data_IF_383328691853
#
_entry.id   IF_383328691853
#
_cell.length_a   1.000
_cell.length_b   1.000
_cell.length_c   1.000
_cell.angle_alpha   90.00
_cell.angle_beta   90.00
_cell.angle_gamma   90.00
#
_symmetry.space_group_name_H-M   'P 1'
#
loop_
_entity.id
_entity.type
_entity.pdbx_description
1 polymer ?
#
# COMPACT_ATOMS: atom_id res chain seq x y z
N UNK A 1 7.18 -15.27 -8.41
CA UNK A 1 6.19 -14.47 -7.66
C UNK A 1 4.94 -13.80 -8.31
N UNK A 2 4.23 -13.31 -7.25
CA UNK A 2 2.76 -13.07 -7.71
C UNK A 2 2.89 -11.37 -7.05
N UNK A 3 2.12 -10.57 -7.94
CA UNK A 3 1.18 -10.67 -8.84
C UNK A 3 1.78 -10.81 -10.16
N UNK A 4 1.44 -11.60 -11.32
CA UNK A 4 2.54 -11.90 -12.42
C UNK A 4 1.14 -11.55 -13.60
N UNK A 5 1.64 -10.86 -14.39
CA UNK A 5 1.03 -10.56 -16.07
C UNK A 5 1.49 -11.02 -17.16
N UNK A 6 1.29 -11.78 -17.93
CA UNK A 6 1.45 -12.42 -18.96
C UNK A 6 0.77 -11.93 -20.77
N UNK A 7 1.22 -11.00 -21.15
CA UNK A 7 0.86 -10.09 -22.11
C UNK A 7 0.47 -10.67 -23.23
N UNK A 8 -0.34 -10.39 -23.88
CA UNK A 8 -0.84 -10.93 -25.81
C UNK A 8 0.51 -11.28 -26.30
N UNK A 9 1.41 -10.83 -26.47
CA UNK A 9 2.65 -11.33 -27.28
C UNK A 9 3.72 -11.65 -25.98
N UNK A 10 2.74 -12.48 -25.14
CA UNK A 10 3.73 -13.55 -24.17
C UNK A 10 5.20 -12.97 -23.32
N UNK A 11 5.14 -11.73 -22.99
CA UNK A 11 6.10 -11.27 -22.15
C UNK A 11 5.40 -11.18 -20.60
N UNK A 12 5.96 -11.72 -20.02
CA UNK A 12 6.07 -11.51 -18.26
C UNK A 12 6.51 -10.17 -18.10
N UNK A 13 5.72 -10.07 -17.26
CA UNK A 13 5.51 -8.74 -16.55
C UNK A 13 5.40 -9.24 -15.03
N UNK A 14 6.19 -8.81 -13.70
CA UNK A 14 5.98 -8.69 -12.63
C UNK A 14 6.19 -7.82 -12.22
N UNK A 15 5.73 -7.96 -10.42
CA UNK A 15 5.55 -6.74 -9.71
C UNK A 15 4.48 -5.44 -9.69
N UNK A 16 3.56 -5.33 -8.71
CA UNK A 16 2.33 -4.65 -9.17
C UNK A 16 2.63 -3.46 -9.87
N UNK A 17 3.82 -2.87 -9.43
CA UNK A 17 4.10 -1.40 -9.70
C UNK A 17 4.32 -1.27 -11.26
N UNK A 18 5.24 -2.65 -11.77
CA UNK A 18 5.50 -2.55 -13.18
C UNK A 18 4.03 -2.76 -13.91
N UNK A 19 3.44 -4.09 -13.40
CA UNK A 19 2.17 -4.70 -14.02
C UNK A 19 1.36 -2.59 -14.02
N UNK A 20 0.91 -1.77 -13.36
CA UNK A 20 0.11 -0.70 -13.13
C UNK A 20 0.69 -0.02 -13.97
N UNK A 21 1.72 0.15 -14.52
CA UNK A 21 2.28 0.92 -15.31
C UNK A 21 2.28 0.82 -16.50
N UNK A 22 2.29 -1.01 -17.24
CA UNK A 22 1.82 -1.54 -18.59
C UNK A 22 0.30 -1.47 -18.28
N UNK A 23 -0.84 -1.33 -17.51
CA UNK A 23 -2.24 -1.03 -17.58
C UNK A 23 -2.15 0.32 -18.12
N UNK A 24 -1.69 1.26 -17.18
CA UNK A 24 -1.89 2.64 -17.43
C UNK A 24 -1.49 2.93 -18.78
N UNK A 25 -0.38 2.60 -19.34
CA UNK A 25 -0.33 2.72 -20.93
C UNK A 25 -0.67 1.75 -21.18
N UNK A 26 -1.29 1.07 -21.55
CA UNK A 26 -2.42 0.13 -22.32
C UNK A 26 -3.77 0.75 -23.16
N UNK A 27 -4.26 1.10 -21.82
CA UNK A 27 -5.90 2.27 -21.68
C UNK A 27 -5.21 3.46 -21.73
N UNK A 28 -4.35 4.15 -22.32
CA UNK A 28 -4.12 5.35 -22.28
C UNK A 28 -4.48 6.61 -21.03
N UNK A 29 -4.27 5.84 -20.55
CA UNK A 29 -4.20 6.77 -18.54
C UNK A 29 -2.76 6.69 -17.59
N UNK A 30 -2.59 7.58 -16.88
CA UNK A 30 -1.81 7.84 -16.27
C UNK A 30 -2.39 8.50 -14.75
N UNK A 31 -2.66 7.82 -13.98
CA UNK A 31 -3.26 8.26 -12.78
C UNK A 31 -1.93 8.65 -11.70
N UNK A 32 -0.62 8.90 -11.51
CA UNK A 32 0.21 9.68 -10.82
C UNK A 32 0.63 10.91 -11.65
N UNK A 33 0.14 11.27 -12.97
CA UNK A 33 0.20 12.34 -13.60
C UNK A 33 1.77 11.88 -14.40
N UNK A 34 2.27 12.44 -15.23
CA UNK A 34 3.29 12.63 -16.10
C UNK A 34 4.38 13.02 -15.75
N UNK A 35 5.37 12.04 -15.76
CA UNK A 35 6.88 12.83 -14.88
C UNK A 35 6.83 13.32 -13.51
N UNK A 36 5.77 12.67 -12.98
CA UNK A 36 5.37 13.35 -11.39
C UNK A 36 6.40 12.24 -10.46
N UNK A 37 7.34 12.84 -10.81
CA UNK A 37 8.55 11.76 -9.68
C UNK A 37 7.92 11.71 -8.41
N UNK A 38 7.63 13.21 -7.71
CA UNK A 38 7.15 13.28 -6.49
C UNK A 38 6.18 12.39 -5.85
N UNK A 39 5.02 12.08 -6.99
CA UNK A 39 3.73 11.02 -6.61
C UNK A 39 4.60 9.26 -6.25
N UNK A 40 5.61 9.13 -7.57
CA UNK A 40 5.94 7.99 -7.93
C UNK A 40 6.74 7.57 -6.76
N UNK A 41 7.39 8.64 -6.06
CA UNK A 41 8.49 8.39 -4.57
C UNK A 41 7.47 8.07 -3.52
N UNK A 42 6.50 9.09 -3.32
CA UNK A 42 5.32 8.63 -2.48
C UNK A 42 5.13 7.47 -2.20
N UNK A 43 4.86 6.80 -3.86
CA UNK A 43 3.85 5.39 -4.18
C UNK A 43 4.78 4.65 -3.48
N UNK A 44 5.97 4.71 -3.59
CA UNK A 44 7.10 3.54 -3.29
C UNK A 44 7.33 3.58 -1.53
N UNK A 45 7.03 4.77 -1.32
CA UNK A 45 6.75 5.21 0.38
C UNK A 45 5.61 4.20 0.59
N UNK A 46 4.65 4.04 0.08
CA UNK A 46 3.57 3.68 0.49
C UNK A 46 3.56 1.95 0.19
N UNK A 47 4.14 1.69 -0.92
CA UNK A 47 4.37 0.26 -0.93
C UNK A 47 5.42 -0.03 -0.32
N UNK A 48 6.05 0.25 0.16
CA UNK A 48 7.27 -0.35 1.82
C UNK A 48 6.44 -0.29 2.69
N UNK A 49 5.26 0.56 3.26
CA UNK A 49 4.66 0.40 4.26
C UNK A 49 3.43 -1.07 4.21
N UNK A 50 2.91 -1.63 2.82
CA UNK A 50 2.52 -2.59 2.63
C UNK A 50 3.25 -3.51 2.82
N UNK A 51 4.44 -3.91 2.50
CA UNK A 51 5.28 -5.23 2.25
C UNK A 51 5.77 -5.15 3.48
N UNK A 52 6.07 -4.41 4.59
CA UNK A 52 6.15 -4.71 5.91
C UNK A 52 5.22 -5.16 6.50
N UNK A 53 4.02 -4.59 6.75
CA UNK A 53 2.73 -4.83 7.13
C UNK A 53 2.36 -6.58 6.73
N UNK A 54 2.75 -6.64 5.45
CA UNK A 54 2.46 -8.01 4.72
C UNK A 54 3.45 -9.07 5.41
N UNK A 55 4.75 -8.84 5.49
CA UNK A 55 6.26 -9.52 6.06
C UNK A 55 5.77 -9.92 7.53
N UNK A 56 5.30 -8.70 8.17
CA UNK A 56 4.82 -8.89 9.77
C UNK A 56 3.55 -10.07 9.57
N UNK A 57 3.00 -9.88 8.87
CA UNK A 57 1.66 -10.66 8.80
C UNK A 57 1.90 -12.05 8.59
N UNK A 58 3.31 -12.30 7.82
CA UNK A 58 3.58 -13.85 7.52
C UNK A 58 4.18 -14.40 8.53
N UNK A 59 5.08 -13.43 9.19
CA UNK A 59 6.15 -14.17 10.38
C UNK A 59 4.66 -14.43 11.59
N UNK A 60 4.08 -13.50 12.03
CA UNK A 60 2.83 -14.21 12.75
C UNK A 60 2.19 -15.04 12.52
N UNK A 61 1.52 -15.04 11.06
CA UNK A 61 0.63 -16.80 10.85
C UNK A 61 1.34 -18.09 11.04
N UNK A 62 2.70 -17.83 10.42
CA UNK A 62 3.65 -18.81 9.94
C UNK A 62 4.67 -19.40 10.66
N UNK A 63 5.16 -18.88 12.14
CA UNK A 63 6.00 -18.85 13.31
C UNK A 63 5.53 -19.20 14.24
N UNK A 64 5.82 -20.43 15.21
CA UNK A 64 5.31 -20.46 16.89
C UNK A 64 5.92 -19.20 16.80
N UNK A 65 5.11 -18.69 18.18
CA UNK A 65 5.61 -17.56 18.81
C UNK A 65 7.29 -16.84 19.35
N UNK A 66 7.89 -18.29 19.65
CA UNK A 66 9.23 -18.52 20.11
C UNK A 66 10.07 -18.30 19.01
N UNK A 67 9.77 -18.69 17.57
CA UNK A 67 10.49 -18.58 16.67
C UNK A 67 10.43 -16.73 15.84
N UNK A 68 9.41 -16.08 16.64
CA UNK A 68 9.46 -14.74 16.13
C UNK A 68 10.37 -14.03 16.53
N UNK A 69 11.64 -13.30 15.80
CA UNK A 69 12.44 -12.35 16.12
C UNK A 69 12.03 -11.09 16.15
N UNK A 70 11.64 -10.71 17.78
CA UNK A 70 11.16 -9.89 18.04
C UNK A 70 11.51 -8.30 17.70
N UNK A 71 13.15 -8.18 17.84
CA UNK A 71 13.69 -6.78 17.33
C UNK A 71 13.62 -6.76 15.92
N UNK A 72 13.62 -7.36 14.67
CA UNK A 72 13.06 -7.24 13.55
C UNK A 72 11.34 -7.04 13.77
N UNK A 73 10.64 -7.57 14.21
CA UNK A 73 8.99 -7.01 14.29
C UNK A 73 9.34 -5.52 14.85
N UNK A 74 9.52 -5.23 15.86
CA UNK A 74 9.62 -3.60 16.33
C UNK A 74 10.33 -2.83 15.55
N UNK A 75 11.46 -3.81 15.15
CA UNK A 75 12.07 -2.70 13.95
C UNK A 75 11.30 -2.50 12.55
N UNK A 76 10.56 -3.71 12.04
CA UNK A 76 9.64 -3.45 10.90
C UNK A 76 8.30 -2.50 11.34
N UNK A 77 7.54 -2.65 12.40
CA UNK A 77 6.65 -1.83 12.90
C UNK A 77 6.91 -0.04 13.27
N UNK A 78 8.17 -0.20 13.78
CA UNK A 78 8.54 1.41 13.71
C UNK A 78 9.04 2.24 12.07
N UNK A 79 9.62 1.17 11.41
CA UNK A 79 9.59 1.96 9.87
C UNK A 79 8.29 2.21 9.60
N UNK A 80 7.12 1.34 9.48
CA UNK A 80 5.93 1.50 9.30
C UNK A 80 5.13 2.61 10.08
N UNK A 81 5.47 2.64 10.71
CA UNK A 81 5.04 4.48 11.38
C UNK A 81 5.38 5.38 11.34
N UNK A 82 6.94 5.49 10.93
CA UNK A 82 7.63 6.86 10.48
C UNK A 82 7.37 6.79 8.91
N UNK A 83 6.91 5.73 8.00
CA UNK A 83 6.95 5.86 6.66
C UNK A 83 5.16 6.30 6.72
N UNK A 84 4.57 6.02 6.85
CA UNK A 84 2.56 6.51 7.74
C UNK A 84 2.81 7.97 8.13
N UNK A 85 3.88 8.47 9.05
CA UNK A 85 4.10 9.72 9.18
C UNK A 85 4.60 10.65 8.55
N UNK A 86 5.44 10.29 7.49
CA UNK A 86 5.51 10.83 6.44
C UNK A 86 4.70 10.81 5.11
N UNK A 87 4.10 10.03 5.42
CA UNK A 87 2.62 10.03 4.13
C UNK A 87 1.27 10.67 4.60
N UNK A 88 1.39 11.19 6.09
CA UNK A 88 0.24 11.91 6.65
C UNK A 88 0.74 13.40 6.61
N UNK A 89 1.91 13.84 6.45
CA UNK A 89 2.83 14.96 6.11
C UNK A 89 2.51 15.67 5.00
N UNK A 90 2.72 14.80 4.03
CA UNK A 90 2.75 14.77 2.49
C UNK A 90 1.36 14.50 1.94
N UNK A 91 0.09 14.31 2.83
CA UNK A 91 -1.37 13.85 2.03
C UNK A 91 -1.55 15.07 1.21
N UNK A 92 -1.27 16.66 1.53
CA UNK A 92 -1.93 17.46 0.76
C UNK A 92 -1.33 17.39 -0.44
N UNK A 93 -0.11 16.96 -0.57
CA UNK A 93 0.35 17.38 -2.23
C UNK A 93 -0.08 16.02 -3.02
N UNK A 94 -0.78 15.12 -2.50
CA UNK A 94 -1.68 13.96 -3.06
C UNK A 94 -2.99 13.71 -3.03
N UNK A 95 -3.61 14.25 -2.26
CA UNK A 95 -5.04 13.95 -1.82
C UNK A 95 -5.97 14.79 -3.01
N UNK A 96 -5.57 15.45 -3.70
CA UNK A 96 -6.75 16.36 -5.24
C UNK A 96 -6.89 15.25 -6.33
N UNK A 97 -6.80 14.50 -7.11
CA UNK A 97 -6.75 13.44 -7.41
C UNK A 97 -6.89 12.11 -6.95
N UNK A 98 -7.23 10.90 -7.52
CA UNK A 98 -7.12 9.58 -6.95
C UNK A 98 -6.02 9.16 -7.93
N UNK A 99 -5.01 8.38 -7.21
CA UNK A 99 -3.70 8.00 -7.60
C UNK A 99 -3.33 7.04 -6.93
N UNK A 100 -2.25 6.13 -7.33
CA UNK A 100 -1.43 5.11 -6.96
C UNK A 100 -1.20 5.61 -5.21
N UNK A 101 -0.53 6.30 -4.87
CA UNK A 101 -0.11 6.53 -3.47
C UNK A 101 -1.50 5.90 -2.59
N UNK A 102 -2.89 6.80 -2.36
CA UNK A 102 -3.80 6.34 -2.13
C UNK A 102 -4.53 5.30 -2.48
N UNK A 103 -4.17 4.87 -3.15
CA UNK A 103 -4.78 3.50 -3.48
C UNK A 103 -4.02 2.49 -2.28
N UNK A 104 -2.68 1.96 -2.56
CA UNK A 104 -1.84 1.63 -1.62
C UNK A 104 -2.27 1.76 -0.68
N UNK A 105 -2.12 3.10 -0.30
CA UNK A 105 -2.54 3.32 1.74
C UNK A 105 -3.64 2.91 1.94
N UNK A 106 -4.89 2.95 1.25
CA UNK A 106 -5.66 2.14 1.53
C UNK A 106 -5.76 0.74 1.71
N UNK A 107 -5.04 0.29 0.78
CA UNK A 107 -4.83 -1.24 0.99
C UNK A 107 -4.24 -2.17 1.93
N UNK A 108 -2.97 -0.73 2.35
CA UNK A 108 -1.71 -0.73 3.61
C UNK A 108 -2.65 -1.22 4.96
N UNK A 109 -3.99 -0.01 4.90
CA UNK A 109 -4.70 0.11 6.07
C UNK A 109 -5.69 -0.96 6.24
N UNK A 110 -6.13 -1.02 5.32
CA UNK A 110 -6.95 -2.63 5.17
C UNK A 110 -6.29 -4.06 5.65
N UNK A 111 -5.02 -4.02 5.17
CA UNK A 111 -4.22 -5.09 5.73
C UNK A 111 -3.57 -5.10 7.28
N UNK A 112 -3.87 -3.66 7.26
CA UNK A 112 -3.47 -3.92 9.43
C UNK A 112 -4.67 -3.82 10.06
N UNK A 113 -5.64 -3.01 9.54
CA UNK A 113 -6.78 -3.24 10.31
C UNK A 113 -7.11 -5.34 10.57
N UNK A 114 -7.05 -6.00 9.13
CA UNK A 114 -7.47 -7.50 9.67
C UNK A 114 -6.28 -7.78 10.33
N UNK A 115 -5.23 -7.49 10.30
CA UNK A 115 -3.76 -8.15 10.70
C UNK A 115 -2.99 -8.18 12.31
N UNK A 116 -3.85 -6.85 12.32
CA UNK A 116 -2.67 -5.96 13.62
C UNK A 116 -3.93 -5.00 14.13
N UNK A 117 -5.46 -5.14 14.70
CA UNK A 117 -6.13 -4.63 15.12
C UNK A 117 -6.26 -3.55 16.21
N UNK A 118 -4.82 -4.40 16.58
CA UNK A 118 -4.52 -3.82 18.11
C UNK A 118 -3.57 -3.01 18.19
N UNK A 119 -3.37 -2.41 17.10
CA UNK A 119 -2.27 -1.58 16.71
C UNK A 119 -2.69 0.19 16.44
N UNK A 120 -2.15 1.00 17.49
CA UNK A 120 -3.25 2.27 16.88
C UNK A 120 -2.22 3.09 15.82
N UNK A 121 -2.48 2.49 14.65
CA UNK A 121 -1.60 3.23 13.90
C UNK A 121 -2.87 4.60 12.72
N UNK A 122 -4.03 4.75 13.42
CA UNK A 122 -4.32 6.08 12.75
C UNK A 122 -4.41 7.05 14.07
N UNK A 123 -3.70 6.95 15.41
CA UNK A 123 -3.41 7.80 16.22
C UNK A 123 -2.56 8.80 15.66
N UNK A 124 -2.86 10.01 15.44
CA UNK A 124 -2.19 11.55 14.82
C UNK A 124 -1.63 11.58 12.84
N UNK A 125 -3.42 10.79 12.32
CA UNK A 125 -2.98 10.55 11.10
C UNK A 125 -4.44 10.64 10.90
N UNK A 126 -5.05 11.76 10.56
CA UNK A 126 -6.50 12.05 10.59
C UNK A 126 -6.67 12.21 8.81
N UNK A 127 -5.67 13.01 7.96
CA UNK A 127 -5.57 13.30 6.27
C UNK A 127 -5.77 11.46 5.78
N UNK A 128 -4.48 10.57 6.50
CA UNK A 128 -4.71 9.30 5.90
C UNK A 128 -5.93 8.54 6.14
N UNK A 129 -6.51 8.78 7.62
CA UNK A 129 -7.81 8.10 8.18
C UNK A 129 -9.13 8.75 7.10
N UNK A 130 -8.87 9.73 6.97
CA UNK A 130 -10.21 10.54 6.12
C UNK A 130 -9.69 9.94 4.77
N UNK A 131 -8.94 10.59 3.98
CA UNK A 131 -8.68 9.14 2.81
C UNK A 131 -9.09 8.37 2.41
N UNK A 132 -8.88 7.27 3.82
CA UNK A 132 -8.69 5.41 3.65
C UNK A 132 -10.99 5.75 3.83
N UNK A 133 -11.47 6.19 4.79
CA UNK A 133 -12.95 5.93 4.85
C UNK A 133 -13.30 6.54 3.34
N UNK A 134 -12.77 7.60 2.85
CA UNK A 134 -13.35 8.39 1.32
C UNK A 134 -13.14 7.16 0.38
N UNK A 135 -12.13 6.36 0.27
CA UNK A 135 -11.68 5.70 -0.68
C UNK A 135 -12.32 3.99 -0.35
N UNK A 136 -12.90 3.51 0.42
CA UNK A 136 -13.31 2.68 0.78
C UNK A 136 -15.22 2.47 0.56
N UNK A 137 -15.49 3.76 0.16
CA UNK A 137 -16.80 3.78 -0.49
C UNK A 137 -16.84 3.99 -2.06
N UNK A 138 -15.80 3.61 -2.46
CA UNK A 138 -15.34 3.27 -4.30
C UNK A 138 -16.01 1.91 -4.62
N UNK A 139 -17.09 1.63 -5.35
CA UNK A 139 -17.37 0.91 -6.15
C UNK A 139 -15.97 -0.37 -6.17
N UNK A 140 -14.80 0.42 -6.79
CA UNK A 140 -13.72 -0.35 -7.20
C UNK A 140 -13.66 -1.18 -5.70
N UNK A 141 -13.09 -0.61 -4.65
CA UNK A 141 -12.99 -1.14 -3.64
C UNK A 141 -13.90 -1.97 -3.20
N UNK A 142 -15.31 -1.88 -3.46
CA UNK A 142 -15.96 -2.34 -2.40
C UNK A 142 -16.29 -3.63 -3.56
N UNK A 143 -16.14 -4.09 -4.98
CA UNK A 143 -16.39 -5.16 -5.42
C UNK A 143 -14.82 -5.97 -5.30
N UNK A 144 -13.68 -5.59 -4.78
CA UNK A 144 -12.63 -6.14 -4.60
C UNK A 144 -12.35 -6.67 -3.66
N UNK A 145 -12.92 -6.14 -2.23
CA UNK A 145 -12.34 -6.65 -0.91
C UNK A 145 -12.70 -7.91 -0.96
N UNK A 146 -11.31 -8.46 -0.57
CA UNK A 146 -11.38 -10.02 -0.06
C UNK A 146 -12.13 -9.85 1.58
N UNK A 147 -13.36 -11.19 0.79
CA UNK A 147 -14.29 -11.99 1.74
C UNK A 147 -13.46 -12.66 2.69
#
# INVERSE_FOLDING_TARGET
>A
KVPALITKKQQLITESYAICNYIEKFSNTNINGEDNWTINGYETVACQVLESIVYRSIEKKNKPKEFIHQKTTDYEKLKTNRALDFLEKKAPEYNSNINRVQITVCLAFNTMYKNFPEENWKENRPLLNSLVETLKQRESFIDTERK
#
